data_IF_577031132879
#
_entry.id   IF_577031132879
#
_cell.length_a   1.000
_cell.length_b   1.000
_cell.length_c   1.000
_cell.angle_alpha   90.00
_cell.angle_beta   90.00
_cell.angle_gamma   90.00
#
_symmetry.space_group_name_H-M   'P 1'
#
loop_
_entity.id
_entity.type
_entity.pdbx_description
1 polymer ?
#
# COMPACT_ATOMS: atom_id res chain seq x y z
N UNK A 1 2.99 9.20 -19.41
CA UNK A 1 4.13 10.63 -20.12
C UNK A 1 4.10 11.33 -19.10
N UNK A 2 2.69 11.37 -18.75
CA UNK A 2 3.10 13.06 -17.61
C UNK A 2 3.78 12.64 -16.34
N UNK A 3 3.90 11.17 -15.98
CA UNK A 3 4.12 10.58 -14.22
C UNK A 3 5.76 10.53 -14.75
N UNK A 4 6.08 9.92 -15.78
CA UNK A 4 7.86 9.76 -16.57
C UNK A 4 8.65 11.20 -16.29
N UNK A 5 7.42 12.47 -17.00
CA UNK A 5 7.92 13.72 -16.64
C UNK A 5 8.21 14.15 -15.41
N UNK A 6 7.03 13.99 -14.15
CA UNK A 6 7.29 13.95 -12.80
C UNK A 6 8.26 13.99 -12.47
N UNK A 7 8.72 12.16 -12.50
CA UNK A 7 9.85 11.66 -12.44
C UNK A 7 11.29 12.70 -12.35
N UNK A 8 11.63 12.91 -13.90
CA UNK A 8 12.46 13.79 -14.67
C UNK A 8 12.76 14.84 -13.75
N UNK A 9 11.32 15.50 -13.48
CA UNK A 9 11.49 16.58 -12.00
C UNK A 9 11.69 16.89 -11.29
N UNK A 10 11.54 15.65 -11.01
CA UNK A 10 11.48 15.19 -9.05
C UNK A 10 12.31 13.30 -9.15
N UNK A 11 13.09 13.70 -8.83
CA UNK A 11 14.36 12.84 -8.42
C UNK A 11 14.21 12.18 -7.00
N UNK A 12 13.36 12.43 -6.50
CA UNK A 12 12.55 11.83 -5.29
C UNK A 12 11.66 10.82 -5.19
N UNK A 13 10.87 10.70 -6.20
CA UNK A 13 9.95 9.79 -6.25
C UNK A 13 10.14 8.68 -6.34
N UNK A 14 9.43 7.58 -5.29
CA UNK A 14 9.87 6.82 -4.78
C UNK A 14 9.66 5.65 -5.81
N UNK A 15 10.16 4.62 -5.85
CA UNK A 15 10.47 3.50 -7.17
C UNK A 15 9.09 2.44 -6.95
N UNK A 16 8.27 3.19 -6.13
CA UNK A 16 7.18 2.13 -5.69
C UNK A 16 5.68 2.70 -7.45
N UNK A 17 6.42 3.89 -8.05
CA UNK A 17 5.51 4.44 -8.61
C UNK A 17 5.49 4.22 -9.96
N UNK A 18 7.49 3.55 -10.44
CA UNK A 18 7.82 3.02 -11.43
C UNK A 18 7.07 1.75 -11.63
N UNK A 19 6.96 0.52 -10.67
CA UNK A 19 6.43 -0.79 -10.43
C UNK A 19 4.71 -0.51 -11.09
N UNK A 20 4.15 0.53 -10.69
CA UNK A 20 2.79 0.71 -10.50
C UNK A 20 2.21 1.13 -12.32
N UNK A 21 3.29 2.27 -12.56
CA UNK A 21 2.94 2.22 -14.11
C UNK A 21 3.50 1.25 -14.68
N UNK A 22 4.41 0.51 -14.77
CA UNK A 22 4.93 -1.30 -15.28
C UNK A 22 3.59 -1.74 -15.70
N UNK A 23 2.69 -1.85 -14.12
CA UNK A 23 1.24 -2.57 -14.02
C UNK A 23 0.47 -2.40 -14.69
N UNK A 24 0.17 -0.67 -15.39
CA UNK A 24 -0.70 -0.23 -15.81
C UNK A 24 -0.74 -0.28 -17.74
N UNK A 25 0.51 -0.63 -17.97
CA UNK A 25 0.52 -0.88 -19.11
C UNK A 25 0.05 -2.43 -19.36
N UNK A 26 0.33 -3.36 -17.88
CA UNK A 26 -0.28 -4.95 -18.42
C UNK A 26 -1.33 -4.86 -17.97
N UNK A 27 -2.47 -3.80 -17.30
CA UNK A 27 -3.92 -4.25 -17.14
C UNK A 27 -4.29 -2.89 -18.18
N UNK A 28 -3.46 -2.47 -18.97
CA UNK A 28 -4.11 -1.63 -20.45
C UNK A 28 -6.01 -1.89 -20.74
N UNK A 29 -6.74 -1.37 -20.64
CA UNK A 29 -7.98 -1.08 -21.35
C UNK A 29 -9.30 -2.38 -20.30
N UNK A 30 -8.43 -2.76 -18.83
CA UNK A 30 -9.00 -3.40 -17.98
C UNK A 30 -9.60 -3.36 -17.35
N UNK A 31 -11.04 -3.26 -16.41
CA UNK A 31 -11.65 -3.38 -15.41
C UNK A 31 -11.23 -3.66 -14.48
N UNK A 32 -10.34 -3.56 -13.80
CA UNK A 32 -9.45 -4.07 -12.59
C UNK A 32 -10.21 -3.84 -11.13
N UNK A 33 -9.99 -4.65 -10.37
CA UNK A 33 -10.40 -3.86 -8.89
C UNK A 33 -8.69 -3.69 -8.04
N UNK A 34 -8.18 -2.32 -7.45
CA UNK A 34 -7.45 -2.43 -6.76
C UNK A 34 -7.79 -1.91 -5.30
N UNK A 35 -6.93 -2.63 -4.78
CA UNK A 35 -7.17 -2.09 -2.91
C UNK A 35 -5.73 -1.38 -2.38
N UNK A 36 -6.00 -0.46 -1.92
CA UNK A 36 -4.89 0.36 -1.21
C UNK A 36 -5.61 0.25 0.38
N UNK A 37 -4.64 -0.06 1.64
CA UNK A 37 -4.42 0.00 2.64
C UNK A 37 -3.63 0.72 2.72
N UNK A 38 -4.09 1.74 3.61
CA UNK A 38 -3.14 3.06 3.91
C UNK A 38 -3.38 4.08 2.91
N UNK A 39 -4.12 5.01 3.31
CA UNK A 39 -4.74 5.92 2.23
C UNK A 39 -3.81 7.40 2.31
N UNK A 40 -3.46 7.83 3.63
CA UNK A 40 -3.24 8.54 4.33
C UNK A 40 -3.58 9.87 3.45
N UNK A 41 -2.76 11.00 2.61
CA UNK A 41 -3.42 12.03 1.95
C UNK A 41 -3.75 11.86 0.65
N UNK A 42 -3.95 10.14 0.33
CA UNK A 42 -4.70 10.21 -0.63
C UNK A 42 -3.77 10.39 -2.02
N UNK A 43 -2.82 10.99 -1.92
CA UNK A 43 -1.82 11.28 -2.93
C UNK A 43 -1.12 9.74 -3.80
N UNK A 44 -1.37 8.41 -3.22
CA UNK A 44 -1.43 7.50 -3.96
C UNK A 44 -2.53 6.44 -4.90
N UNK A 45 -3.45 6.62 -3.99
CA UNK A 45 -4.98 6.33 -4.50
C UNK A 45 -5.12 7.30 -5.74
N UNK A 46 -5.14 8.72 -5.91
CA UNK A 46 -5.06 9.35 -7.14
C UNK A 46 -4.08 9.17 -7.86
N UNK A 47 -2.96 8.61 -7.52
CA UNK A 47 -1.90 8.10 -9.54
C UNK A 47 -2.37 6.46 -9.52
N UNK A 48 -3.06 5.72 -8.12
CA UNK A 48 -3.78 4.45 -9.30
C UNK A 48 -4.69 4.89 -10.12
N UNK A 49 -5.91 5.80 -9.35
CA UNK A 49 -6.56 6.18 -10.51
C UNK A 49 -6.15 6.61 -11.82
N UNK A 50 -4.80 8.11 -11.87
CA UNK A 50 -4.45 7.97 -13.15
C UNK A 50 -3.63 7.25 -13.99
N UNK A 51 -3.66 6.03 -13.03
CA UNK A 51 -2.50 4.92 -14.07
C UNK A 51 -3.75 4.00 -14.54
N UNK A 52 -4.96 3.53 -13.57
CA UNK A 52 -6.01 2.82 -14.23
C UNK A 52 -7.47 3.53 -14.40
N UNK A 53 -7.44 4.02 -15.41
CA UNK A 53 -8.99 4.92 -15.55
C UNK A 53 -9.70 3.80 -15.73
N UNK A 54 -9.58 2.68 -16.05
CA UNK A 54 -10.11 1.91 -16.11
C UNK A 54 -11.22 0.97 -15.61
N UNK A 55 -10.39 1.68 -14.18
CA UNK A 55 -9.77 0.63 -13.05
C UNK A 55 -10.80 1.04 -11.80
N UNK A 56 -11.15 0.02 -10.67
CA UNK A 56 -11.95 0.85 -9.39
C UNK A 56 -11.08 0.68 -8.12
N UNK A 57 -10.77 2.07 -7.56
CA UNK A 57 -9.33 2.05 -6.73
C UNK A 57 -10.10 2.04 -5.30
N UNK A 58 -10.26 0.85 -4.44
CA UNK A 58 -11.07 1.09 -3.33
C UNK A 58 -9.05 1.23 -2.20
N UNK A 59 -9.60 2.66 -1.46
CA UNK A 59 -8.77 2.79 -0.90
C UNK A 59 -9.37 3.35 0.73
N UNK A 60 -8.34 2.37 2.16
CA UNK A 60 -8.70 2.64 3.21
C UNK A 60 -8.02 2.88 4.27
N UNK A 61 -8.33 3.79 5.56
CA UNK A 61 -8.12 4.21 6.21
C UNK A 61 -8.58 4.08 7.66
N UNK A 62 -7.77 4.18 8.59
CA UNK A 62 -8.60 4.69 9.92
C UNK A 62 -9.59 5.77 9.99
N UNK A 63 -10.41 5.54 10.87
CA UNK A 63 -11.83 6.73 11.23
C UNK A 63 -10.95 7.96 11.09
N UNK A 64 -11.43 9.28 10.69
CA UNK A 64 -10.78 10.59 11.37
C UNK A 64 -10.86 10.81 12.73
N UNK A 65 -12.04 10.17 13.27
CA UNK A 65 -11.76 10.81 14.65
C UNK A 65 -11.52 9.42 15.62
N UNK A 66 -10.97 8.14 15.04
CA UNK A 66 -10.11 7.52 15.76
C UNK A 66 -8.68 8.00 16.49
N UNK A 67 -8.28 6.95 17.66
CA UNK A 67 -7.12 8.18 18.56
C UNK A 67 -5.94 7.97 18.04
N UNK A 68 -6.21 6.42 17.32
CA UNK A 68 -4.64 5.98 16.56
C UNK A 68 -4.03 6.99 15.56
N UNK A 69 -5.25 7.55 14.64
CA UNK A 69 -5.14 8.28 13.70
C UNK A 69 -4.49 9.62 13.70
N UNK A 70 -5.04 10.20 15.28
CA UNK A 70 -5.30 10.97 15.76
C UNK A 70 -3.68 11.98 16.24
N UNK A 71 -3.12 10.31 16.94
CA UNK A 71 -2.18 10.45 17.31
C UNK A 71 -1.07 10.76 16.44
N UNK A 72 -0.54 9.78 14.98
CA UNK A 72 0.30 9.64 13.90
C UNK A 72 0.43 11.08 13.43
N UNK A 73 1.53 11.24 12.73
CA UNK A 73 1.83 12.36 11.96
C UNK A 73 1.22 13.74 12.46
N UNK A 74 1.23 13.72 14.07
CA UNK A 74 0.89 14.81 14.74
C UNK A 74 -0.75 15.81 14.15
N UNK A 75 -1.55 14.48 14.21
CA UNK A 75 -2.69 14.64 13.72
C UNK A 75 -3.87 15.17 14.93
N UNK A 76 -3.18 15.48 16.37
CA UNK A 76 -3.37 15.54 17.55
C UNK A 76 -3.86 17.44 17.20
N UNK A 77 -2.59 18.33 16.59
CA UNK A 77 -3.06 19.38 16.24
C UNK A 77 -4.18 19.83 14.83
N UNK A 78 -5.17 20.23 15.75
CA UNK A 78 -6.40 20.56 14.62
C UNK A 78 -6.19 21.19 13.39
N UNK A 79 -5.22 22.27 13.01
CA UNK A 79 -4.92 22.91 12.00
C UNK A 79 -4.18 21.89 11.24
N UNK A 80 -3.39 21.21 11.86
CA UNK A 80 -2.90 20.14 10.73
C UNK A 80 -3.29 18.95 10.50
N UNK A 81 -4.71 18.62 11.11
CA UNK A 81 -5.75 17.20 10.79
C UNK A 81 -6.47 18.05 9.83
N UNK A 82 -7.24 19.56 9.90
CA UNK A 82 -8.05 19.97 8.93
C UNK A 82 -6.84 19.94 7.37
N UNK A 83 -6.05 20.11 7.47
CA UNK A 83 -5.08 19.94 6.68
C UNK A 83 -5.13 19.02 5.81
N UNK A 84 -4.61 17.57 6.85
CA UNK A 84 -4.28 16.60 5.88
C UNK A 84 -5.93 15.89 5.23
N UNK A 85 -7.07 16.21 5.85
CA UNK A 85 -8.53 16.38 5.79
C UNK A 85 -8.77 16.60 3.87
N UNK A 86 -8.23 17.83 4.45
CA UNK A 86 -8.47 18.61 2.78
C UNK A 86 -7.53 18.10 1.63
N UNK A 87 -6.55 18.05 2.03
CA UNK A 87 -5.45 17.14 0.79
C UNK A 87 -6.23 15.65 0.43
N UNK A 88 -6.61 14.80 1.59
CA UNK A 88 -7.25 13.42 1.47
C UNK A 88 -8.45 13.83 0.26
N UNK A 89 -9.41 14.56 0.76
CA UNK A 89 -10.63 14.78 0.10
C UNK A 89 -10.35 15.74 -1.38
N UNK A 90 -9.76 16.33 -1.34
CA UNK A 90 -8.70 16.93 -2.74
C UNK A 90 -7.93 15.43 -3.94
N UNK A 91 -7.45 14.93 -3.59
CA UNK A 91 -6.86 13.91 -3.67
C UNK A 91 -7.81 12.72 -4.39
N UNK A 92 -8.53 12.34 -3.53
CA UNK A 92 -9.72 11.48 -3.59
C UNK A 92 -11.02 11.85 -4.26
N UNK A 93 -10.94 12.43 -4.86
CA UNK A 93 -12.24 13.49 -5.86
C UNK A 93 -12.41 12.88 -7.51
N UNK A 94 -11.52 11.79 -7.74
CA UNK A 94 -11.50 10.89 -8.82
C UNK A 94 -12.96 9.73 -8.33
N UNK A 95 -13.70 9.93 -9.96
CA UNK A 95 -14.66 9.05 -9.54
C UNK A 95 -14.74 7.77 -9.58
N UNK A 96 -13.63 7.09 -9.97
CA UNK A 96 -13.27 5.79 -9.66
C UNK A 96 -12.53 5.34 -8.33
N UNK A 97 -12.77 5.94 -7.63
CA UNK A 97 -11.66 6.14 -6.03
C UNK A 97 -12.97 5.81 -5.29
N UNK A 98 -13.54 5.44 -4.30
CA UNK A 98 -13.93 4.32 -3.73
C UNK A 98 -13.13 4.42 -2.09
N UNK A 99 -13.30 5.23 -1.46
CA UNK A 99 -13.05 5.58 0.03
C UNK A 99 -13.61 4.95 1.25
N UNK A 100 -12.96 4.42 2.32
CA UNK A 100 -13.67 3.72 3.15
C UNK A 100 -12.67 3.87 4.34
N UNK A 101 -13.61 4.59 5.56
CA UNK A 101 -13.02 4.96 6.34
C UNK A 101 -13.65 3.57 7.76
N UNK A 102 -12.31 2.66 7.34
CA UNK A 102 -12.55 1.45 8.78
C UNK A 102 -10.94 1.18 9.09
N UNK A 103 -10.93 0.53 10.10
CA UNK A 103 -9.76 -0.40 10.75
C UNK A 103 -9.57 -1.24 9.23
N UNK A 104 -8.35 -1.78 9.19
CA UNK A 104 -8.07 -2.72 8.42
C UNK A 104 -8.43 -3.94 8.82
N UNK A 105 -8.24 -4.77 10.32
CA UNK A 105 -8.77 -5.81 10.55
C UNK A 105 -10.60 -6.17 10.23
N UNK A 106 -11.19 -4.97 9.40
CA UNK A 106 -12.08 -5.27 9.05
C UNK A 106 -12.71 -5.65 7.81
N UNK A 107 -11.44 -5.23 6.75
CA UNK A 107 -11.08 -5.50 5.32
C UNK A 107 -12.31 -6.78 4.65
N UNK A 108 -12.42 -8.27 5.48
CA UNK A 108 -13.17 -9.03 5.09
C UNK A 108 -14.70 -8.97 5.19
N UNK A 109 -15.03 -8.55 5.93
CA UNK A 109 -16.43 -8.01 6.72
C UNK A 109 -16.66 -6.72 5.47
N UNK A 110 -16.00 -5.91 5.17
CA UNK A 110 -16.29 -5.09 4.13
C UNK A 110 -16.82 -5.10 2.99
N UNK A 111 -15.43 -6.33 2.46
CA UNK A 111 -14.87 -6.62 0.95
C UNK A 111 -15.80 -8.36 0.76
N UNK A 112 -16.61 -8.95 1.47
CA UNK A 112 -16.82 -10.24 1.93
C UNK A 112 -16.64 -10.95 0.46
N UNK A 113 -17.72 -10.15 -0.72
CA UNK A 113 -17.51 -10.67 -1.95
C UNK A 113 -16.66 -10.14 -3.35
N UNK A 114 -16.29 -9.32 -2.53
CA UNK A 114 -15.43 -8.89 -3.71
C UNK A 114 -13.71 -9.14 -3.88
N UNK A 115 -13.40 -9.38 -5.05
CA UNK A 115 -11.77 -9.76 -5.11
C UNK A 115 -11.07 -8.90 -5.85
N UNK A 116 -9.88 -8.65 -5.54
CA UNK A 116 -8.83 -7.48 -6.42
C UNK A 116 -7.61 -8.39 -7.16
N UNK A 117 -7.42 -7.68 -7.75
CA UNK A 117 -6.68 -8.18 -8.68
C UNK A 117 -5.24 -7.43 -8.61
N UNK A 118 -4.86 -6.18 -7.84
CA UNK A 118 -3.86 -5.43 -6.88
C UNK A 118 -4.18 -5.08 -5.65
N UNK A 119 -3.04 -5.56 -4.42
CA UNK A 119 -3.37 -4.93 -3.58
C UNK A 119 -2.19 -4.57 -3.04
N UNK A 120 -2.26 -3.04 -2.73
CA UNK A 120 -1.47 -2.41 -2.24
C UNK A 120 -0.88 -2.35 -0.40
N UNK A 121 -0.41 -2.43 0.00
CA UNK A 121 -0.13 -2.64 1.56
C UNK A 121 1.14 -1.37 2.21
N UNK A 122 0.49 -0.25 2.33
CA UNK A 122 1.16 0.77 3.13
C UNK A 122 0.35 1.59 4.53
N UNK A 123 0.30 0.74 5.60
CA UNK A 123 -0.96 0.96 6.63
C UNK A 123 0.67 0.80 7.84
N UNK A 124 0.04 0.03 8.80
CA UNK A 124 1.10 0.07 9.59
C UNK A 124 1.78 -0.89 9.49
N UNK A 125 3.39 -1.09 9.77
CA UNK A 125 4.23 -2.60 9.40
C UNK A 125 4.33 -2.84 10.44
N UNK A 126 4.30 -2.59 11.91
CA UNK A 126 4.23 -3.38 12.99
C UNK A 126 3.27 -4.44 13.25
N UNK A 127 3.51 -5.86 13.81
CA UNK A 127 2.79 -6.95 14.74
C UNK A 127 2.19 -6.41 15.43
N UNK A 128 0.69 -6.51 15.55
CA UNK A 128 0.15 -7.93 14.71
C UNK A 128 -0.60 -7.61 13.64
N UNK A 129 -0.38 -6.11 13.25
CA UNK A 129 -1.15 -5.48 11.92
C UNK A 129 -0.99 -5.84 10.77
N UNK A 130 0.61 -5.79 10.48
CA UNK A 130 0.85 -6.24 9.36
C UNK A 130 0.88 -7.78 8.76
N UNK A 131 0.80 -8.30 9.47
CA UNK A 131 0.54 -9.88 9.40
C UNK A 131 -1.21 -10.12 9.04
N UNK A 132 -1.76 -9.61 9.81
CA UNK A 132 -3.15 -8.88 9.38
C UNK A 132 -3.69 -8.79 7.77
N UNK A 133 -3.15 -7.51 7.72
CA UNK A 133 -3.45 -6.95 6.37
C UNK A 133 -2.84 -8.07 5.18
N UNK A 134 -1.71 -8.56 5.40
CA UNK A 134 -1.13 -10.05 4.61
C UNK A 134 -2.13 -10.86 4.70
N UNK A 135 -2.91 -11.30 5.16
CA UNK A 135 -3.57 -12.21 5.52
C UNK A 135 -4.81 -12.10 5.37
N UNK A 136 -5.85 -10.57 5.23
CA UNK A 136 -6.61 -10.43 4.36
C UNK A 136 -6.75 -10.10 3.18
N UNK A 137 -5.10 -9.65 2.61
CA UNK A 137 -5.16 -9.56 1.46
C UNK A 137 -5.17 -10.89 0.38
N UNK A 138 -4.39 -12.14 0.93
CA UNK A 138 -4.27 -12.94 0.48
C UNK A 138 -6.07 -14.02 0.42
N UNK A 139 -6.87 -13.59 1.50
CA UNK A 139 -8.51 -14.00 1.04
C UNK A 139 -9.53 -13.12 0.36
N UNK A 140 -8.89 -11.58 -0.11
CA UNK A 140 -9.37 -10.68 -0.58
C UNK A 140 -8.95 -11.67 -2.16
N UNK A 141 -7.92 -12.28 -2.73
CA UNK A 141 -7.28 -12.45 -4.09
C UNK A 141 -8.22 -13.60 -4.69
N UNK A 142 -7.45 -13.69 -5.78
CA UNK A 142 -7.70 -14.64 -6.71
C UNK A 142 -6.25 -15.16 -6.61
N UNK A 143 -6.17 -16.36 -7.90
CA UNK A 143 -5.19 -16.65 -8.56
C UNK A 143 -4.67 -15.86 -9.29
N UNK A 144 -3.02 -15.25 -9.46
CA UNK A 144 -2.34 -14.37 -9.69
C UNK A 144 -2.77 -13.13 -9.27
N UNK A 145 -3.75 -12.63 -8.66
CA UNK A 145 -3.57 -11.36 -7.85
C UNK A 145 -2.09 -10.66 -7.29
N UNK A 146 -1.61 -9.17 -7.90
CA UNK A 146 -0.67 -9.14 -7.22
C UNK A 146 -0.73 -8.03 -5.87
N UNK A 147 0.19 -9.12 -5.19
CA UNK A 147 0.16 -8.06 -3.51
C UNK A 147 1.79 -7.69 -3.43
N UNK A 148 1.46 -5.74 -3.56
CA UNK A 148 2.43 -4.71 -3.37
C UNK A 148 2.73 -5.04 -1.74
N UNK A 149 3.86 -4.99 -1.00
CA UNK A 149 3.95 -4.10 0.45
C UNK A 149 4.92 -3.41 0.57
N UNK A 150 4.83 -2.42 1.14
CA UNK A 150 5.96 -1.23 1.17
C UNK A 150 7.34 -1.25 2.29
N UNK A 151 7.83 -0.51 2.64
CA UNK A 151 9.18 -0.03 3.32
C UNK A 151 9.45 -1.64 4.04
N UNK A 152 9.31 -2.93 3.59
CA UNK A 152 10.32 -3.91 3.85
C UNK A 152 11.50 -3.67 3.99
N UNK A 153 12.18 -4.18 5.08
CA UNK A 153 12.99 -4.33 5.80
C UNK A 153 13.48 -5.70 5.86
N UNK A 154 14.67 -5.84 5.56
CA UNK A 154 15.17 -7.67 5.31
C UNK A 154 16.08 -8.23 6.82
N UNK A 155 16.61 -6.53 7.04
CA UNK A 155 17.41 -7.41 8.56
C UNK A 155 17.13 -6.05 9.53
N UNK A 156 17.17 -6.53 10.95
CA UNK A 156 16.74 -5.59 12.20
C UNK A 156 17.93 -4.66 12.25
N UNK A 157 17.56 -3.59 12.25
CA UNK A 157 18.36 -2.39 12.71
C UNK A 157 17.93 -2.22 13.94
N UNK A 158 19.00 -1.60 14.96
CA UNK A 158 18.94 -0.21 16.12
C UNK A 158 17.66 0.70 15.77
N UNK A 159 16.11 0.84 16.11
CA UNK A 159 15.54 1.67 16.01
C UNK A 159 14.11 1.73 15.54
N UNK A 160 12.96 2.71 15.97
CA UNK A 160 11.82 2.56 16.61
C UNK A 160 11.12 2.20 15.40
N UNK A 161 11.77 2.28 14.23
CA UNK A 161 10.87 2.29 12.54
C UNK A 161 11.74 1.25 11.65
N UNK A 162 11.94 -0.25 12.09
CA UNK A 162 12.79 -0.80 12.07
C UNK A 162 12.43 -2.50 11.82
N UNK A 163 10.50 -2.54 11.37
CA UNK A 163 10.01 -3.81 11.68
C UNK A 163 10.20 -5.00 10.69
N UNK A 164 10.66 -6.38 11.12
CA UNK A 164 11.13 -7.10 9.77
C UNK A 164 9.59 -8.11 9.50
N UNK A 165 8.59 -7.62 10.67
CA UNK A 165 7.79 -8.55 10.28
C UNK A 165 7.03 -8.33 9.01
N UNK A 166 6.55 -8.03 8.56
CA UNK A 166 6.72 -8.01 7.14
C UNK A 166 6.96 -9.07 5.94
N UNK A 167 8.41 -8.24 6.32
CA UNK A 167 9.42 -9.90 5.51
C UNK A 167 9.59 -10.70 6.09
N UNK A 168 9.25 -11.88 7.56
CA UNK A 168 9.04 -12.39 8.16
C UNK A 168 7.56 -12.71 7.26
N UNK A 169 6.65 -12.37 7.39
CA UNK A 169 5.17 -12.90 7.27
C UNK A 169 5.28 -13.62 5.81
N UNK A 170 5.71 -12.53 4.67
CA UNK A 170 5.93 -12.94 3.67
C UNK A 170 6.98 -13.96 3.37
N UNK A 171 7.78 -14.01 3.54
CA UNK A 171 8.89 -15.11 3.66
C UNK A 171 8.07 -16.64 4.32
N UNK A 172 7.08 -16.68 5.16
CA UNK A 172 6.50 -17.83 5.70
C UNK A 172 5.26 -18.10 4.66
N UNK A 173 4.94 -17.51 3.84
CA UNK A 173 3.78 -17.38 3.05
C UNK A 173 4.83 -17.76 1.30
N UNK A 174 5.82 -18.18 1.10
CA UNK A 174 6.13 -18.25 0.18
C UNK A 174 6.98 -19.71 0.13
N UNK A 175 7.56 -19.96 1.51
CA UNK A 175 8.05 -21.06 2.44
C UNK A 175 6.39 -22.16 2.10
N UNK A 176 5.30 -21.41 2.28
CA UNK A 176 3.98 -22.75 2.06
C UNK A 176 3.49 -22.13 0.50
N UNK A 177 4.30 -21.88 -0.44
CA UNK A 177 3.85 -21.64 -1.89
C UNK A 177 2.73 -20.89 -2.06
N UNK A 178 1.80 -20.19 -1.22
CA UNK A 178 0.74 -19.12 -1.09
C UNK A 178 1.50 -18.16 -1.87
N UNK A 179 2.70 -17.47 -1.91
CA UNK A 179 2.90 -15.96 -2.63
C UNK A 179 4.48 -16.92 -3.27
N UNK A 180 4.62 -16.08 -4.53
CA UNK A 180 5.85 -15.94 -4.90
C UNK A 180 6.45 -14.42 -4.88
N UNK A 181 7.58 -14.24 -4.52
CA UNK A 181 8.07 -12.66 -4.32
C UNK A 181 9.45 -12.42 -4.41
N UNK A 182 9.37 -11.24 -5.42
CA UNK A 182 10.84 -10.29 -5.74
C UNK A 182 10.43 -8.84 -4.60
N UNK A 183 11.87 -8.99 -4.38
CA UNK A 183 12.15 -7.56 -3.52
C UNK A 183 12.90 -6.48 -4.86
N UNK A 184 11.99 -5.50 -4.18
CA UNK A 184 12.60 -4.53 -5.36
C UNK A 184 13.21 -2.65 -4.35
N UNK A 185 14.64 -2.90 -4.54
CA UNK A 185 15.18 -2.05 -3.73
C UNK A 185 14.50 -0.06 -3.42
N UNK A 186 13.84 -0.39 -2.98
CA UNK A 186 13.23 1.57 -2.48
C UNK A 186 13.83 2.27 -2.72
N UNK A 187 14.55 2.29 -1.25
CA UNK A 187 15.79 3.47 -1.07
C UNK A 187 16.72 2.68 0.08
N UNK A 188 17.76 3.60 -0.05
CA UNK A 188 18.83 3.43 1.02
C UNK A 188 19.12 4.83 2.00
N UNK A 189 19.14 4.75 3.17
CA UNK A 189 19.21 5.82 3.94
C UNK A 189 20.88 5.48 4.59
N UNK A 190 21.68 6.27 4.75
CA UNK A 190 22.64 6.33 5.06
C UNK A 190 22.67 7.98 6.46
N UNK A 191 22.58 6.87 7.65
CA UNK A 191 23.02 7.21 8.91
C UNK A 191 23.40 6.16 9.79
N UNK A 192 24.68 6.61 9.93
CA UNK A 192 25.89 5.40 10.47
C UNK A 192 25.49 4.15 10.14
N UNK A 193 24.59 3.51 9.32
CA UNK A 193 24.13 1.92 9.15
C UNK A 193 23.07 2.43 7.95
N UNK A 194 23.54 1.80 6.82
CA UNK A 194 22.82 1.49 5.61
C UNK A 194 21.54 0.80 5.56
N UNK A 195 20.75 1.65 6.39
CA UNK A 195 19.17 0.92 5.96
C UNK A 195 19.23 0.67 4.84
N UNK A 196 18.39 -0.34 4.34
CA UNK A 196 18.11 -0.80 2.84
C UNK A 196 16.28 -1.23 3.22
N UNK A 197 15.41 -0.24 2.51
CA UNK A 197 13.71 -0.35 2.47
C UNK A 197 13.64 -0.93 0.86
N UNK A 198 12.85 -1.84 0.91
CA UNK A 198 12.34 -2.74 -0.28
C UNK A 198 11.13 -2.44 -0.50
N UNK A 199 11.08 -2.60 -1.86
CA UNK A 199 9.10 -2.95 -1.85
C UNK A 199 8.67 -4.73 -2.48
N UNK A 200 8.40 -5.21 -1.59
CA UNK A 200 8.05 -6.40 -2.05
C UNK A 200 6.67 -6.56 -3.02
N UNK A 201 7.03 -7.19 -4.68
CA UNK A 201 5.96 -7.49 -5.56
C UNK A 201 5.46 -9.33 -5.58
N UNK A 202 4.32 -9.62 -5.02
CA UNK A 202 4.02 -10.77 -4.84
C UNK A 202 3.22 -11.41 -5.44
N UNK A 203 3.26 -12.23 -6.21
CA UNK A 203 1.88 -12.81 -7.13
C UNK A 203 1.08 -14.43 -6.07
N UNK A 204 0.03 -14.14 -6.29
CA UNK A 204 -0.56 -15.07 -5.33
C UNK A 204 -0.87 -16.55 -5.93
N UNK A 205 0.00 -17.57 -5.99
CA UNK A 205 0.11 -19.09 -6.08
C UNK A 205 -1.20 -20.05 -5.72
N UNK A 206 -1.20 -19.86 -4.41
CA UNK A 206 -2.28 -20.67 -4.04
C UNK A 206 -2.90 -19.94 -2.25
N UNK A 207 -4.15 -20.45 -2.46
CA UNK A 207 -5.02 -19.69 -1.62
C UNK A 207 -5.20 -20.22 -0.04
N UNK A 208 -5.49 -20.03 0.70
CA UNK A 208 -5.38 -20.26 2.07
C UNK A 208 -6.44 -20.07 2.93
#
# INVERSE_FOLDING_TARGET
LVIMKKKINNPKLSFHYDIVFALGSKFKNKNINILEIGTYEGEFANFLSNVFPDGNIFTVDLPSDDKKFKQDYSRTDEKKLNKHLNLRNKNLSCDNIFFEEIDSLNLLSKFKEKKFDIIWIDGDHHSPQIQFDIFQAIKLSSLGTIILVDDIIKKKYLGKYTSKESFEAIEYLGKKNCLKTEYFLKRTHFFNLVLKKYISYSVVNKLI
#
